data_IF_155643339979
#
_entry.id   IF_155643339979
#
_cell.length_a   1.000
_cell.length_b   1.000
_cell.length_c   1.000
_cell.angle_alpha   90.00
_cell.angle_beta   90.00
_cell.angle_gamma   90.00
#
_symmetry.space_group_name_H-M   'P 1'
#
loop_
_entity.id
_entity.type
_entity.pdbx_description
1 polymer ?
#
# COMPACT_ATOMS: atom_id res chain seq x y z
N UNK A 1 -1.74 15.91 3.25
CA UNK A 1 -1.48 14.49 3.67
C UNK A 1 -1.62 13.61 2.87
N UNK A 2 -1.33 12.61 2.15
CA UNK A 2 -2.16 11.31 1.60
C UNK A 2 -2.26 10.07 2.78
N UNK A 3 -3.27 9.33 2.53
CA UNK A 3 -3.58 8.21 3.64
C UNK A 3 -2.37 7.03 3.25
N UNK A 4 -1.99 6.71 4.14
CA UNK A 4 -1.03 5.75 4.67
C UNK A 4 -1.09 4.58 3.41
N UNK A 5 -2.18 3.90 4.18
CA UNK A 5 -2.35 2.58 3.45
C UNK A 5 -2.58 2.76 1.43
N UNK A 6 -2.76 4.06 1.28
CA UNK A 6 -3.12 4.76 0.08
C UNK A 6 -1.45 4.47 -0.62
N UNK A 7 -0.48 4.96 -0.11
CA UNK A 7 0.61 5.43 -0.32
C UNK A 7 1.60 4.05 -0.94
N UNK A 8 1.23 2.66 0.63
CA UNK A 8 1.85 1.91 0.28
C UNK A 8 1.50 1.13 -1.02
N UNK A 9 -0.28 1.28 -1.10
CA UNK A 9 -0.31 0.71 -2.12
C UNK A 9 0.21 0.88 -2.80
N UNK A 10 0.03 1.96 -3.65
CA UNK A 10 0.83 2.13 -4.74
C UNK A 10 2.14 2.46 -5.17
N UNK A 11 3.15 2.32 -4.13
CA UNK A 11 4.30 2.63 -4.09
C UNK A 11 4.72 1.08 -4.29
N UNK A 12 3.90 -0.35 -4.26
CA UNK A 12 4.04 -1.62 -3.79
C UNK A 12 5.03 -1.32 -2.72
N UNK A 13 5.32 -0.88 -1.71
CA UNK A 13 6.27 -0.99 -0.50
C UNK A 13 5.55 -1.49 0.45
N UNK A 14 5.73 -2.38 1.39
CA UNK A 14 5.21 -2.94 2.42
C UNK A 14 5.32 -1.82 3.86
N UNK A 15 4.20 -1.58 5.09
CA UNK A 15 4.37 -0.95 5.84
C UNK A 15 5.42 -2.07 6.81
N UNK A 16 6.39 -0.70 7.86
CA UNK A 16 7.63 -1.02 8.33
C UNK A 16 7.20 -2.06 9.58
N UNK A 17 6.20 -2.13 10.04
CA UNK A 17 6.19 -3.18 11.00
C UNK A 17 5.78 -4.88 10.08
N UNK A 18 4.52 -4.85 9.36
CA UNK A 18 4.69 -6.10 8.44
C UNK A 18 5.92 -6.39 7.95
N UNK A 19 6.59 -5.64 7.56
CA UNK A 19 8.15 -6.10 6.65
C UNK A 19 9.06 -6.32 8.16
N UNK A 20 8.94 -5.83 9.03
CA UNK A 20 9.87 -6.46 9.95
C UNK A 20 9.81 -7.82 10.97
N UNK A 21 8.94 -7.61 10.73
CA UNK A 21 8.11 -9.54 11.34
C UNK A 21 8.23 -10.29 10.28
N UNK A 22 7.78 -10.12 8.90
CA UNK A 22 8.64 -11.06 7.92
C UNK A 22 9.65 -11.23 7.64
N UNK A 23 10.71 -10.38 8.46
CA UNK A 23 11.96 -10.45 8.66
C UNK A 23 12.40 -11.26 9.40
N UNK A 24 11.56 -11.10 10.65
CA UNK A 24 12.09 -11.67 12.02
C UNK A 24 11.54 -13.63 11.60
N UNK A 25 10.12 -13.76 11.19
CA UNK A 25 10.13 -14.75 10.11
C UNK A 25 11.32 -16.14 9.67
N UNK A 26 11.46 -14.88 8.97
CA UNK A 26 12.20 -15.40 7.50
C UNK A 26 13.78 -15.78 8.31
N UNK A 27 14.27 -15.28 8.99
CA UNK A 27 15.38 -15.34 10.23
C UNK A 27 15.32 -16.58 10.85
N UNK A 28 14.07 -16.79 11.54
CA UNK A 28 13.74 -17.76 12.26
C UNK A 28 14.07 -19.06 11.59
N UNK A 29 13.02 -19.20 10.60
CA UNK A 29 13.44 -20.57 9.67
C UNK A 29 14.60 -20.51 9.59
N UNK A 30 15.76 -19.39 9.18
CA UNK A 30 16.81 -19.95 8.41
C UNK A 30 17.59 -20.46 10.09
N UNK A 31 17.48 -20.02 11.32
CA UNK A 31 18.06 -20.50 11.72
C UNK A 31 17.83 -22.00 12.46
N UNK A 32 16.01 -22.82 11.84
CA UNK A 32 16.01 -24.06 11.95
C UNK A 32 17.51 -24.80 11.09
N UNK A 33 17.62 -24.17 10.53
CA UNK A 33 19.11 -25.13 9.81
C UNK A 33 20.07 -25.50 10.42
N UNK A 34 20.42 -26.83 11.00
CA UNK A 34 21.52 -27.29 11.90
C UNK A 34 23.03 -26.42 12.03
N UNK A 35 23.33 -26.42 10.59
CA UNK A 35 24.89 -25.43 10.40
C UNK A 35 24.82 -23.79 10.61
N UNK A 36 23.50 -23.71 11.19
CA UNK A 36 23.32 -22.12 11.45
C UNK A 36 24.10 -21.87 12.38
N UNK A 37 25.13 -20.68 12.81
CA UNK A 37 25.60 -20.16 13.87
C UNK A 37 24.63 -20.03 14.78
N UNK A 38 23.08 -19.98 14.36
CA UNK A 38 22.29 -18.91 14.99
C UNK A 38 21.03 -19.74 15.30
N UNK A 39 21.28 -21.21 15.35
CA UNK A 39 20.72 -22.73 15.36
C UNK A 39 20.31 -22.18 17.40
N UNK A 40 21.24 -22.11 18.09
CA UNK A 40 21.04 -22.30 19.33
C UNK A 40 19.77 -21.43 19.69
N UNK A 41 18.87 -20.37 19.41
CA UNK A 41 18.12 -19.50 19.20
C UNK A 41 17.07 -19.74 19.45
N UNK A 42 16.44 -21.11 18.46
CA UNK A 42 15.35 -21.61 18.62
C UNK A 42 15.33 -22.62 19.50
N UNK A 43 16.54 -23.26 20.76
CA UNK A 43 16.46 -24.43 21.41
C UNK A 43 16.74 -23.88 22.77
N UNK A 44 17.31 -22.43 22.52
CA UNK A 44 16.83 -21.73 24.30
C UNK A 44 15.81 -22.29 24.66
N UNK A 45 15.45 -22.66 25.96
CA UNK A 45 14.30 -22.69 26.62
C UNK A 45 13.77 -20.91 27.27
N UNK A 46 12.86 -20.36 26.87
CA UNK A 46 12.10 -19.56 27.51
C UNK A 46 12.48 -19.67 28.94
N UNK A 47 13.00 -18.43 28.98
CA UNK A 47 13.51 -17.88 30.57
C UNK A 47 12.99 -18.10 31.89
N UNK A 48 13.28 -18.36 32.86
CA UNK A 48 12.27 -18.70 34.19
C UNK A 48 11.46 -17.01 34.75
N UNK A 49 11.75 -16.27 33.90
CA UNK A 49 10.69 -15.04 34.54
C UNK A 49 10.52 -14.68 32.95
N UNK A 50 9.92 -13.47 33.45
CA UNK A 50 8.94 -12.92 32.13
C UNK A 50 9.92 -11.44 31.96
N UNK A 51 11.09 -11.93 30.82
CA UNK A 51 12.42 -10.67 30.25
C UNK A 51 11.07 -9.96 28.98
N UNK A 52 11.67 -8.96 28.38
CA UNK A 52 11.41 -8.39 27.59
C UNK A 52 11.47 -9.52 26.52
N UNK A 53 10.09 -8.93 24.99
CA UNK A 53 9.62 -9.61 24.30
C UNK A 53 10.98 -9.86 23.31
N UNK A 54 11.76 -11.30 22.65
CA UNK A 54 12.33 -11.34 22.11
C UNK A 54 11.99 -12.18 20.81
N UNK A 55 12.53 -12.54 19.48
CA UNK A 55 12.24 -13.13 18.22
C UNK A 55 11.46 -14.70 18.67
N UNK A 56 12.84 -15.21 19.40
CA UNK A 56 11.91 -16.70 19.85
C UNK A 56 10.59 -16.31 20.29
N UNK A 57 10.26 -15.96 21.61
CA UNK A 57 8.53 -16.06 22.28
C UNK A 57 7.86 -15.50 21.63
N UNK A 58 8.15 -14.12 21.00
CA UNK A 58 7.40 -13.60 19.47
C UNK A 58 6.95 -14.36 18.66
N UNK A 59 7.39 -14.87 17.50
CA UNK A 59 7.09 -15.26 16.77
C UNK A 59 7.13 -16.79 16.20
N UNK A 60 8.22 -17.26 17.07
CA UNK A 60 9.07 -19.16 16.96
C UNK A 60 7.66 -20.23 16.56
N UNK A 61 6.58 -19.93 17.53
CA UNK A 61 5.31 -20.65 17.89
C UNK A 61 4.46 -20.56 16.86
N UNK A 62 4.17 -19.16 16.48
CA UNK A 62 3.14 -18.67 15.00
C UNK A 62 3.90 -19.34 13.85
N UNK A 63 5.54 -19.51 13.82
CA UNK A 63 5.99 -19.36 12.47
C UNK A 63 6.24 -21.11 12.37
N UNK A 64 5.73 -22.36 13.40
CA UNK A 64 5.96 -23.32 13.57
C UNK A 64 4.50 -24.03 13.28
N UNK A 65 3.37 -22.88 13.43
CA UNK A 65 2.48 -23.63 13.29
C UNK A 65 1.76 -23.24 12.11
N UNK A 66 1.92 -21.97 11.37
CA UNK A 66 1.88 -21.43 9.88
C UNK A 66 2.59 -22.57 8.92
N UNK A 67 3.87 -22.81 9.25
CA UNK A 67 4.41 -23.42 8.48
C UNK A 67 5.15 -24.62 9.08
N UNK A 68 4.21 -25.93 9.21
CA UNK A 68 5.46 -26.72 10.22
C UNK A 68 6.27 -27.80 9.37
N UNK A 69 6.49 -27.51 8.00
CA UNK A 69 7.49 -28.23 7.22
C UNK A 69 8.98 -27.28 7.41
N UNK A 70 8.97 -26.51 8.22
CA UNK A 70 9.98 -25.54 8.96
C UNK A 70 10.85 -26.32 9.91
N UNK A 71 10.11 -27.49 10.20
CA UNK A 71 10.79 -27.95 11.83
C UNK A 71 11.90 -28.77 11.03
N UNK A 72 11.62 -29.67 10.22
CA UNK A 72 12.97 -30.26 9.15
C UNK A 72 13.05 -30.12 7.97
N UNK A 73 13.88 -29.07 7.74
CA UNK A 73 14.38 -28.08 7.08
C UNK A 73 15.44 -28.69 5.78
N UNK A 74 15.07 -29.11 4.92
CA UNK A 74 16.15 -29.34 3.60
C UNK A 74 15.81 -27.81 2.53
N UNK A 75 17.25 -27.69 1.41
CA UNK A 75 17.40 -26.56 0.74
C UNK A 75 16.44 -26.03 0.37
N UNK A 76 15.48 -26.78 -0.01
CA UNK A 76 14.59 -26.61 -1.26
C UNK A 76 13.00 -26.57 -0.37
N UNK A 77 12.93 -26.68 0.43
CA UNK A 77 11.83 -26.78 1.69
C UNK A 77 11.98 -25.29 2.46
N UNK A 78 13.19 -25.02 2.64
CA UNK A 78 13.84 -23.73 2.81
C UNK A 78 13.46 -22.58 2.29
N UNK A 79 13.25 -22.78 0.92
CA UNK A 79 13.53 -21.84 -0.36
C UNK A 79 11.96 -21.36 -0.36
N UNK A 80 11.25 -22.80 -0.44
CA UNK A 80 10.16 -22.65 -0.23
C UNK A 80 8.98 -22.13 0.70
N UNK A 81 9.44 -22.26 2.08
CA UNK A 81 8.78 -21.78 2.92
C UNK A 81 9.45 -20.20 3.05
N UNK A 82 10.54 -20.05 2.84
CA UNK A 82 10.68 -18.71 2.72
C UNK A 82 9.65 -17.72 1.43
N UNK A 83 9.42 -18.40 -0.02
CA UNK A 83 8.46 -17.78 -0.69
C UNK A 83 7.50 -17.79 0.13
N UNK A 84 6.76 -18.63 0.89
CA UNK A 84 5.45 -18.70 1.43
C UNK A 84 5.37 -17.88 2.57
N UNK A 85 6.22 -17.24 3.30
CA UNK A 85 6.12 -16.64 4.34
C UNK A 85 6.19 -15.02 3.86
N UNK A 86 7.04 -14.84 2.60
CA UNK A 86 6.39 -13.41 1.84
C UNK A 86 5.26 -13.61 1.46
N UNK A 87 5.10 -14.85 0.55
CA UNK A 87 3.27 -14.13 -0.11
C UNK A 87 2.45 -14.04 0.96
N UNK A 88 2.47 -15.03 1.74
CA UNK A 88 1.12 -14.64 2.99
C UNK A 88 0.98 -13.59 3.84
N UNK A 89 2.47 -12.74 3.64
CA UNK A 89 2.79 -11.42 4.77
C UNK A 89 2.61 -10.45 3.27
N UNK A 90 2.91 -10.56 2.22
CA UNK A 90 1.92 -9.49 1.33
C UNK A 90 0.48 -9.81 1.45
N UNK A 91 -0.41 -10.92 0.80
CA UNK A 91 -1.39 -11.34 0.75
C UNK A 91 -2.32 -10.79 2.20
N UNK A 92 -2.14 -11.15 3.59
CA UNK A 92 -2.73 -10.33 4.44
C UNK A 92 -2.35 -8.93 5.07
N UNK A 93 -1.09 -8.77 4.23
CA UNK A 93 -1.08 -7.12 4.75
C UNK A 93 -1.94 -6.36 3.37
N UNK A 94 -2.00 -6.64 2.57
CA UNK A 94 -2.83 -5.91 1.42
C UNK A 94 -4.35 -6.12 1.68
N UNK A 95 -4.37 -7.13 2.49
CA UNK A 95 -5.81 -7.50 2.69
C UNK A 95 -6.39 -6.28 3.75
N UNK A 96 -5.63 -5.81 4.34
CA UNK A 96 -6.12 -5.07 5.87
C UNK A 96 -5.87 -3.82 4.90
N UNK A 97 -5.48 -3.05 4.23
CA UNK A 97 -5.66 -1.63 3.48
C UNK A 97 -7.45 -1.75 3.10
N UNK A 98 -7.10 -0.45 3.88
CA UNK A 98 -8.52 0.22 3.63
C UNK A 98 -8.90 0.75 1.87
N UNK A 99 -10.43 0.49 1.84
CA UNK A 99 -10.44 0.50 0.47
C UNK A 99 -9.97 1.94 -0.01
N UNK A 100 -9.59 2.60 -1.38
CA UNK A 100 -9.56 3.85 -1.89
C UNK A 100 -10.43 4.73 -2.22
N UNK A 101 -10.13 5.60 -1.31
CA UNK A 101 -11.39 6.66 -1.41
C UNK A 101 -12.27 7.32 -2.30
N UNK A 102 -11.35 7.17 -3.60
CA UNK A 102 -12.11 7.74 -4.59
C UNK A 102 -12.72 6.29 -5.66
N UNK A 103 -12.30 5.52 -5.54
CA UNK A 103 -13.25 4.54 -6.15
C UNK A 103 -13.94 3.28 -5.37
N UNK A 104 -13.51 3.21 -4.02
CA UNK A 104 -14.45 2.87 -2.84
C UNK A 104 -13.40 1.42 -2.90
N UNK A 105 -12.86 0.63 -3.79
CA UNK A 105 -12.10 -0.17 -3.88
C UNK A 105 -10.76 -0.82 -3.16
N UNK A 106 -10.65 -2.20 -3.05
CA UNK A 106 -9.29 -2.88 -2.74
C UNK A 106 -9.23 -4.05 -3.45
N UNK A 107 -7.85 -4.15 -4.45
CA UNK A 107 -6.84 -3.12 -4.17
C UNK A 107 -7.51 -2.11 -5.64
N UNK A 108 -7.24 -0.95 -5.58
CA UNK A 108 -7.69 -0.33 -6.83
C UNK A 108 -6.51 -0.88 -8.36
N UNK A 109 -7.29 -0.64 -9.67
CA UNK A 109 -6.44 -0.69 -10.71
C UNK A 109 -4.79 -0.68 -10.91
N UNK A 110 -4.27 -1.64 -11.71
CA UNK A 110 -2.73 -1.54 -12.14
C UNK A 110 -2.86 0.23 -12.40
N UNK A 111 -1.76 0.97 -12.62
CA UNK A 111 -1.39 2.08 -12.66
C UNK A 111 -0.72 1.74 -13.94
N UNK A 112 -1.32 2.74 -15.48
CA UNK A 112 -0.71 2.12 -16.61
C UNK A 112 0.87 2.52 -16.82
N UNK A 113 1.19 1.92 -17.35
CA UNK A 113 2.71 2.12 -17.76
C UNK A 113 3.10 3.92 -18.64
N UNK A 114 2.05 4.26 -19.28
CA UNK A 114 1.88 5.07 -20.06
C UNK A 114 2.39 6.82 -19.08
N UNK A 115 1.76 6.21 -17.35
CA UNK A 115 2.24 7.40 -16.75
C UNK A 115 3.70 7.75 -16.29
N UNK A 116 5.00 6.91 -16.52
CA UNK A 116 5.99 7.19 -16.93
C UNK A 116 6.65 8.40 -17.80
N UNK A 117 5.38 8.30 -18.68
CA UNK A 117 6.50 9.60 -19.88
C UNK A 117 5.78 10.86 -19.28
N UNK A 118 4.89 11.24 -18.31
CA UNK A 118 4.69 12.52 -17.57
C UNK A 118 5.69 12.99 -16.68
N UNK A 119 5.75 14.38 -16.46
CA UNK A 119 6.77 14.67 -15.59
C UNK A 119 6.45 14.21 -14.25
N UNK A 120 7.16 14.75 -13.43
CA UNK A 120 7.56 14.50 -11.88
C UNK A 120 6.27 15.02 -11.68
N UNK A 121 5.84 16.33 -11.60
CA UNK A 121 4.68 16.99 -11.09
C UNK A 121 3.34 16.64 -11.53
N UNK A 122 3.49 16.39 -12.94
CA UNK A 122 2.23 15.74 -13.48
C UNK A 122 1.57 14.29 -12.70
N UNK A 123 2.98 13.47 -12.21
CA UNK A 123 2.91 12.15 -11.67
C UNK A 123 2.21 12.41 -10.57
N UNK A 124 3.04 13.38 -9.73
CA UNK A 124 2.41 13.95 -8.12
C UNK A 124 1.23 14.42 -8.31
N UNK A 125 0.53 15.21 -9.06
CA UNK A 125 -0.82 15.79 -8.78
C UNK A 125 -1.67 14.48 -8.84
N UNK A 126 -1.54 13.35 -10.25
CA UNK A 126 -2.25 12.15 -10.37
C UNK A 126 -2.38 11.37 -8.94
N UNK A 127 -1.40 11.28 -8.56
CA UNK A 127 -1.48 10.50 -7.31
C UNK A 127 -2.19 11.13 -5.99
N UNK A 128 -2.21 12.39 -5.88
CA UNK A 128 -2.65 13.12 -5.18
C UNK A 128 -4.22 13.12 -5.57
N UNK A 129 -4.31 13.53 -6.95
CA UNK A 129 -5.56 12.92 -7.06
C UNK A 129 -6.44 11.44 -6.82
N UNK A 130 -5.64 10.34 -6.99
CA UNK A 130 -6.04 9.17 -6.46
C UNK A 130 -6.16 8.90 -5.17
N UNK A 131 -5.38 9.21 -4.62
CA UNK A 131 -5.53 9.69 -2.82
C UNK A 131 -6.94 10.24 -2.57
N UNK A 132 -7.76 11.46 -3.23
CA UNK A 132 -8.56 12.02 -3.19
C UNK A 132 -8.19 13.27 -1.93
N UNK A 133 -6.84 13.44 -1.91
CA UNK A 133 -5.97 14.35 -0.82
C UNK A 133 -5.41 15.29 -1.96
N UNK A 134 -5.73 16.06 -2.99
CA UNK A 134 -5.36 16.76 -3.73
C UNK A 134 -5.73 18.63 -3.37
N UNK A 135 -4.83 19.47 -3.64
CA UNK A 135 -5.03 20.53 -2.90
C UNK A 135 -5.90 21.51 -4.67
N UNK A 136 -5.55 20.55 -5.67
CA UNK A 136 -6.84 21.26 -6.54
C UNK A 136 -8.36 21.18 -6.04
N UNK A 137 -8.46 20.42 -5.75
CA UNK A 137 -10.16 19.88 -5.23
C UNK A 137 -10.12 20.85 -3.80
N UNK A 138 -11.63 21.53 -4.01
CA UNK A 138 -12.20 22.54 -3.34
C UNK A 138 -12.56 21.95 -1.82
N UNK A 139 -13.40 20.54 -2.29
CA UNK A 139 -13.49 19.68 -0.99
C UNK A 139 -12.45 19.27 -0.60
N UNK A 140 -11.23 19.48 -0.82
CA UNK A 140 -9.99 19.30 0.04
C UNK A 140 -9.18 20.19 0.83
N UNK A 141 -9.62 21.54 -0.01
CA UNK A 141 -9.35 22.72 0.41
C UNK A 141 -10.13 23.22 1.89
N UNK A 142 -11.76 23.20 1.53
CA UNK A 142 -12.29 22.71 2.73
C UNK A 142 -12.56 22.68 4.05
N UNK A 143 -11.76 20.96 4.17
CA UNK A 143 -11.50 20.21 5.06
C UNK A 143 -10.25 20.99 5.94
N UNK A 144 -9.11 21.34 5.17
CA UNK A 144 -8.32 22.30 5.70
C UNK A 144 -8.54 22.92 6.40
N UNK A 145 -9.43 24.28 5.45
CA UNK A 145 -9.63 25.60 5.72
C UNK A 145 -11.54 25.70 5.82
N UNK A 146 -12.24 25.68 7.26
CA UNK A 146 -13.10 25.74 6.81
C UNK A 146 -14.05 26.94 6.27
N UNK A 147 -13.06 28.03 6.05
CA UNK A 147 -13.67 29.26 5.40
C UNK A 147 -13.80 29.12 3.72
N UNK A 148 -13.05 27.91 2.88
CA UNK A 148 -13.16 27.53 1.62
C UNK A 148 -14.47 27.13 1.53
N UNK A 149 -15.53 27.57 0.75
CA UNK A 149 -16.40 26.64 -0.09
C UNK A 149 -15.85 25.90 -0.92
N UNK A 150 -16.44 24.28 -0.43
CA UNK A 150 -16.36 23.31 -1.14
C UNK A 150 -16.96 23.27 -2.63
N UNK A 151 -17.10 23.22 -2.84
CA UNK A 151 -18.29 23.77 -4.44
C UNK A 151 -17.17 23.86 -5.74
N UNK A 152 -17.87 23.13 -6.23
CA UNK A 152 -16.87 23.37 -7.81
C UNK A 152 -16.98 24.69 -8.29
N UNK A 153 -15.58 25.22 -8.59
CA UNK A 153 -15.71 26.60 -9.03
C UNK A 153 -16.10 26.83 -11.03
N UNK A 154 -16.21 25.56 -11.28
CA UNK A 154 -16.74 25.72 -12.88
C UNK A 154 -18.28 25.89 -12.74
N UNK A 155 -19.07 24.67 -12.09
CA UNK A 155 -20.30 24.72 -12.13
C UNK A 155 -21.38 25.46 -10.99
N UNK A 156 -20.33 25.41 -9.72
CA UNK A 156 -21.40 25.85 -8.76
C UNK A 156 -22.27 25.28 -8.07
N UNK A 157 -22.55 23.70 -8.61
CA UNK A 157 -23.54 22.99 -8.23
C UNK A 157 -23.20 21.85 -7.06
N UNK A 158 -21.94 21.66 -7.40
CA UNK A 158 -21.76 20.12 -6.22
C UNK A 158 -20.78 20.39 -5.91
N UNK A 159 -20.02 19.55 -4.56
CA UNK A 159 -18.75 19.35 -4.05
C UNK A 159 -17.98 18.82 -5.03
N UNK A 160 -16.68 19.99 -5.09
CA UNK A 160 -15.62 19.56 -6.12
C UNK A 160 -14.43 18.44 -5.35
N UNK A 161 -15.24 17.52 -5.95
CA UNK A 161 -14.76 15.68 -5.42
C UNK A 161 -14.02 15.10 -6.84
N UNK A 162 -12.94 14.34 -6.39
CA UNK A 162 -12.56 13.40 -7.94
C UNK A 162 -14.15 13.19 -8.86
N UNK A 163 -14.60 12.31 -8.29
CA UNK A 163 -16.18 11.94 -8.41
C UNK A 163 -16.50 13.02 -9.51
N UNK A 164 -16.71 14.37 -9.08
CA UNK A 164 -17.58 15.48 -9.74
C UNK A 164 -16.95 15.76 -10.68
N UNK A 165 -15.25 16.15 -10.67
CA UNK A 165 -14.25 16.33 -11.60
C UNK A 165 -14.72 15.86 -13.10
N UNK A 166 -14.98 14.39 -13.03
CA UNK A 166 -15.44 14.13 -14.62
C UNK A 166 -16.98 13.76 -14.76
N UNK A 167 -17.90 14.23 -13.22
CA UNK A 167 -19.14 14.28 -13.87
C UNK A 167 -19.52 15.63 -14.03
N UNK A 168 -18.80 16.74 -13.88
CA UNK A 168 -18.88 18.18 -14.01
C UNK A 168 -19.56 18.62 -15.13
N UNK A 169 -21.07 19.24 -15.23
CA UNK A 169 -21.80 19.60 -16.76
C UNK A 169 -20.51 20.89 -17.34
N UNK A 170 -20.23 21.52 -16.81
CA UNK A 170 -19.48 22.61 -17.10
C UNK A 170 -18.19 21.81 -18.21
N UNK A 171 -17.42 20.86 -17.94
CA UNK A 171 -16.58 20.66 -17.84
C UNK A 171 -16.60 18.85 -18.79
N UNK A 172 -17.72 18.52 -19.52
CA UNK A 172 -18.13 16.85 -20.07
C UNK A 172 -16.29 16.29 -20.70
N UNK A 173 -16.60 15.53 -20.08
CA UNK A 173 -15.69 14.16 -20.60
C UNK A 173 -16.36 12.73 -21.01
N UNK A 174 -15.53 11.97 -21.19
CA UNK A 174 -15.72 10.39 -21.49
C UNK A 174 -14.87 9.62 -20.76
N UNK A 175 -13.99 10.37 -19.48
CA UNK A 175 -13.04 10.01 -18.50
C UNK A 175 -13.93 9.78 -17.15
N UNK A 176 -13.59 8.73 -16.50
CA UNK A 176 -14.10 8.24 -15.18
C UNK A 176 -12.99 8.54 -14.06
N UNK A 177 -13.44 8.48 -12.84
CA UNK A 177 -12.75 8.40 -12.08
C UNK A 177 -11.68 7.23 -12.19
N UNK A 178 -11.93 6.15 -12.26
CA UNK A 178 -10.89 5.11 -12.87
C UNK A 178 -10.08 5.43 -13.87
N UNK A 179 -9.74 6.24 -14.75
CA UNK A 179 -9.15 6.67 -15.52
C UNK A 179 -8.30 7.33 -14.94
N UNK A 180 -7.53 7.87 -13.55
CA UNK A 180 -6.70 7.98 -13.03
C UNK A 180 -5.40 7.08 -12.74
N UNK A 181 -6.26 5.72 -13.11
CA UNK A 181 -5.20 4.47 -12.98
C UNK A 181 -4.67 4.14 -14.40
N UNK A 182 -6.20 4.03 -15.41
CA UNK A 182 -6.29 3.05 -16.52
C UNK A 182 -5.65 4.28 -17.80
N UNK A 183 -5.85 5.12 -17.66
CA UNK A 183 -5.37 6.20 -18.62
C UNK A 183 -4.69 7.70 -18.16
N UNK A 184 -4.00 7.86 -17.56
CA UNK A 184 -3.06 8.89 -16.81
C UNK A 184 -3.01 10.03 -17.87
N UNK A 185 -2.17 9.46 -18.82
CA UNK A 185 -2.11 10.70 -19.71
C UNK A 185 -3.35 11.30 -20.75
N UNK A 186 -4.57 10.92 -20.87
CA UNK A 186 -5.78 11.46 -20.85
C UNK A 186 -6.31 12.82 -19.73
N UNK A 187 -5.88 12.10 -18.60
CA UNK A 187 -6.23 12.80 -17.61
C UNK A 187 -5.50 13.75 -17.47
N UNK A 188 -4.21 13.99 -17.85
CA UNK A 188 -3.40 14.54 -17.37
C UNK A 188 -3.53 15.82 -18.44
N UNK A 189 -3.72 15.76 -20.00
CA UNK A 189 -4.70 16.43 -21.17
C UNK A 189 -6.02 17.36 -20.62
N UNK A 190 -6.94 16.21 -19.79
CA UNK A 190 -7.73 16.80 -19.64
C UNK A 190 -7.85 17.91 -18.20
N UNK A 191 -6.90 17.64 -17.63
CA UNK A 191 -6.39 18.79 -16.33
C UNK A 191 -5.20 19.82 -16.56
N UNK A 192 -4.98 20.11 -18.20
CA UNK A 192 -4.15 20.40 -18.46
C UNK A 192 -2.71 20.81 -17.52
N UNK A 193 -2.55 19.28 -17.87
CA UNK A 193 -0.83 19.55 -16.77
C UNK A 193 0.22 19.61 -17.32
N UNK A 194 1.46 19.48 -17.21
CA UNK A 194 2.41 20.24 -18.24
C UNK A 194 2.52 18.35 -18.25
N UNK A 195 2.78 17.98 -19.73
CA UNK A 195 3.78 17.01 -20.64
C UNK A 195 4.98 17.67 -21.07
N UNK A 196 6.15 17.28 -20.51
CA UNK A 196 7.78 17.50 -20.82
C UNK A 196 7.93 18.70 -20.18
#
# INVERSE_FOLDING_TARGET
>A
MSNIHHLHQETKILPVKPHNEMLSKQYLLRCHIPSNPCNYIIREDPPPRNIKKNLNNTYLRDLQQQYPASLNLDNDTYRMTLQQIHSDTINTTTERYTPNRVLGINPPPEISEEEKQLSRSTRVTLAQLRSGWCNRLQSYKSRIDPTVDDKCPTCNTAEHTVQHLFQCPAKPTTLTPESLWTNPVGVAAFMELESE
#
